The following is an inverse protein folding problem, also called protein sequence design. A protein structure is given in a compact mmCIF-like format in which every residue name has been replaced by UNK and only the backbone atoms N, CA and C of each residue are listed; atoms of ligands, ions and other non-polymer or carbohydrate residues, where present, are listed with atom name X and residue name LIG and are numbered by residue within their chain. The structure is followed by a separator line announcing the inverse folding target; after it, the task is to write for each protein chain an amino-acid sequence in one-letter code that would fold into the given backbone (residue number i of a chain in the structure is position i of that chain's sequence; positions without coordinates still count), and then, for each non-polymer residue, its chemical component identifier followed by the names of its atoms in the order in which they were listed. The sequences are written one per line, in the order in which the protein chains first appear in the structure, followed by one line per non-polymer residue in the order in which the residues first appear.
data_IF_861732399810
#
_entry.id   IF_861732399810
#
_cell.length_a   1.000
_cell.length_b   1.000
_cell.length_c   1.000
_cell.angle_alpha   90.00
_cell.angle_beta   90.00
_cell.angle_gamma   90.00
#
_symmetry.space_group_name_H-M   'P 1'
#
loop_
_entity.id
_entity.type
_entity.pdbx_description
1 polymer ?
#
# COMPACT_ATOMS: atom_id res chain seq x y z
N UNK A 1 -18.26 -0.80 -10.10
CA UNK A 1 -18.56 -1.03 -8.73
C UNK A 1 -17.45 -0.85 -8.39
N UNK A 2 -17.54 -0.43 -6.72
CA UNK A 2 -16.40 -0.28 -5.60
C UNK A 2 -15.58 -1.13 -5.38
N UNK A 3 -14.10 -1.04 -6.32
CA UNK A 3 -12.95 -2.25 -5.56
C UNK A 3 -13.40 -2.47 -3.76
N UNK A 4 -13.93 -3.23 -3.45
CA UNK A 4 -14.22 -3.70 -1.85
C UNK A 4 -12.82 -4.08 -2.02
N UNK A 5 -12.10 -3.39 -1.22
CA UNK A 5 -10.26 -4.23 -0.59
C UNK A 5 -11.18 -5.13 0.62
N UNK A 6 -10.45 -6.03 1.26
CA UNK A 6 -10.78 -6.50 2.17
C UNK A 6 -9.61 -7.19 3.41
N UNK A 7 -9.77 -6.61 4.72
CA UNK A 7 -8.31 -6.64 5.58
C UNK A 7 -8.68 -7.79 6.18
N UNK A 8 -7.38 -8.58 6.03
CA UNK A 8 -7.28 -9.67 6.65
C UNK A 8 -6.37 -10.16 8.01
N UNK A 9 -6.26 -8.34 8.08
CA UNK A 9 -5.61 -8.34 9.99
C UNK A 9 -4.05 -8.04 9.02
N UNK A 10 -3.25 -9.44 8.85
CA UNK A 10 -2.06 -9.38 7.83
C UNK A 10 -1.92 -8.90 6.71
N UNK A 11 -2.70 -8.87 5.86
CA UNK A 11 -2.51 -8.97 4.21
C UNK A 11 -4.10 -8.23 4.06
N UNK A 12 -4.14 -7.02 3.22
CA UNK A 12 -5.28 -6.36 2.25
C UNK A 12 -5.42 -7.02 0.85
N UNK A 13 -6.74 -7.55 0.69
CA UNK A 13 -6.11 -8.21 -0.80
C UNK A 13 -7.96 -7.13 -1.65
N UNK A 14 -7.68 -7.44 -3.01
CA UNK A 14 -8.89 -6.75 -3.60
C UNK A 14 -8.64 -7.26 -5.17
N UNK A 15 -9.85 -6.92 -5.78
CA UNK A 15 -10.19 -7.80 -6.89
C UNK A 15 -9.43 -7.10 -7.91
N UNK A 16 -8.97 -7.63 -9.44
CA UNK A 16 -8.16 -6.67 -10.59
C UNK A 16 -9.48 -6.71 -11.33
N UNK A 17 -10.13 -7.66 -11.55
CA UNK A 17 -11.06 -8.04 -12.52
C UNK A 17 -12.83 -7.91 -11.67
N UNK A 18 -13.62 -8.08 -12.72
CA UNK A 18 -15.26 -7.98 -12.39
C UNK A 18 -15.62 -9.46 -11.78
N UNK A 19 -14.46 -10.33 -12.99
CA UNK A 19 -15.13 -11.75 -12.96
C UNK A 19 -14.40 -12.80 -11.44
N UNK A 20 -13.43 -11.84 -10.61
CA UNK A 20 -13.03 -12.46 -9.56
C UNK A 20 -12.23 -13.46 -9.47
N UNK A 21 -11.58 -13.66 -11.02
CA UNK A 21 -10.29 -14.20 -11.23
C UNK A 21 -8.99 -14.53 -10.98
N UNK A 22 -8.87 -12.86 -10.49
CA UNK A 22 -7.72 -12.31 -10.27
C UNK A 22 -7.78 -10.96 -9.23
N UNK A 23 -6.57 -11.30 -8.01
CA UNK A 23 -6.97 -10.71 -7.03
C UNK A 23 -5.41 -9.56 -6.83
N UNK A 24 -5.08 -8.54 -6.30
CA UNK A 24 -3.57 -8.07 -6.13
C UNK A 24 -3.92 -8.28 -4.54
N UNK A 25 -2.95 -8.57 -3.84
CA UNK A 25 -2.65 -8.53 -2.43
C UNK A 25 -1.07 -7.28 -1.67
N UNK A 26 -1.55 -7.34 -0.95
CA UNK A 26 -0.33 -6.05 -0.38
C UNK A 26 -0.47 -6.63 1.32
N UNK A 27 0.92 -7.41 1.78
CA UNK A 27 0.84 -7.99 2.95
C UNK A 27 1.18 -5.90 4.22
N UNK A 28 0.52 -6.64 5.41
CA UNK A 28 0.60 -5.18 6.07
C UNK A 28 1.97 -5.11 6.90
N UNK A 29 2.82 -6.20 7.15
CA UNK A 29 4.25 -6.07 8.20
C UNK A 29 4.83 -7.16 6.84
N UNK A 30 6.22 -6.70 7.19
CA UNK A 30 7.52 -7.14 6.74
C UNK A 30 7.82 -8.73 7.78
N UNK A 31 8.29 -9.75 6.91
CA UNK A 31 8.83 -10.68 7.49
C UNK A 31 10.88 -10.78 7.31
N UNK A 32 11.20 -11.70 8.73
CA UNK A 32 12.29 -11.53 8.53
C UNK A 32 12.58 -13.08 7.75
N UNK A 33 13.86 -13.02 6.95
CA UNK A 33 14.06 -13.65 5.50
C UNK A 33 14.25 -15.07 6.50
N UNK A 34 14.13 -16.66 6.05
CA UNK A 34 14.76 -17.70 6.74
C UNK A 34 15.56 -18.42 6.01
N UNK A 35 17.02 -18.71 6.31
CA UNK A 35 17.30 -19.79 5.40
C UNK A 35 16.94 -20.96 5.79
N UNK A 36 17.58 -21.74 4.43
CA UNK A 36 16.91 -23.41 4.02
C UNK A 36 16.35 -23.94 5.21
N UNK A 37 16.90 -24.01 6.15
CA UNK A 37 16.77 -24.69 7.53
C UNK A 37 15.65 -24.04 8.34
N UNK A 38 15.08 -23.01 7.87
CA UNK A 38 13.99 -22.09 8.46
C UNK A 38 14.44 -21.36 9.64
N UNK A 39 16.12 -21.13 9.86
CA UNK A 39 16.24 -20.25 10.88
C UNK A 39 16.38 -18.61 10.68
N UNK A 40 15.85 -17.52 11.22
CA UNK A 40 15.86 -16.45 10.61
C UNK A 40 17.44 -15.33 10.03
N UNK A 41 17.59 -14.99 9.55
CA UNK A 41 18.41 -14.58 8.65
C UNK A 41 19.20 -12.95 9.60
N UNK A 42 19.57 -13.47 10.41
CA UNK A 42 20.08 -12.38 11.78
C UNK A 42 21.47 -12.94 11.89
N UNK A 43 21.97 -11.54 12.44
CA UNK A 43 23.36 -12.22 12.83
C UNK A 43 24.01 -10.84 13.35
N UNK A 44 24.60 -11.29 14.83
CA UNK A 44 25.02 -10.11 15.14
C UNK A 44 26.67 -10.54 16.32
N UNK A 45 27.60 -9.81 15.36
CA UNK A 45 29.33 -10.43 15.85
C UNK A 45 29.51 -9.34 16.87
N UNK A 46 29.86 -9.61 18.35
CA UNK A 46 30.41 -8.80 18.71
C UNK A 46 32.01 -8.53 18.52
N UNK A 47 31.77 -7.40 19.02
CA UNK A 47 33.45 -6.88 18.96
C UNK A 47 33.95 -5.94 20.20
N UNK A 48 33.86 -6.23 21.70
CA UNK A 48 34.29 -5.60 23.02
C UNK A 48 33.06 -4.37 23.12
N UNK A 49 32.56 -3.67 23.02
CA UNK A 49 31.84 -2.59 23.12
C UNK A 49 30.73 -2.09 21.64
N UNK A 50 31.18 -3.22 20.82
CA UNK A 50 30.68 -2.57 19.98
C UNK A 50 30.10 -3.92 19.05
N UNK A 51 28.76 -3.71 18.27
CA UNK A 51 28.41 -5.24 17.42
C UNK A 51 28.83 -4.69 16.17
N UNK A 52 28.58 -5.34 15.35
CA UNK A 52 28.09 -5.88 14.26
C UNK A 52 26.80 -6.08 13.39
N UNK A 53 25.56 -5.77 13.17
CA UNK A 53 24.24 -6.37 12.80
C UNK A 53 24.28 -6.53 11.34
N UNK A 54 23.75 -7.80 11.27
CA UNK A 54 23.34 -7.72 9.83
C UNK A 54 21.67 -8.69 9.51
N UNK A 55 20.70 -8.28 9.25
CA UNK A 55 19.18 -8.66 9.47
C UNK A 55 18.88 -8.41 7.72
N UNK A 56 18.35 -9.29 7.28
CA UNK A 56 18.45 -9.96 6.14
C UNK A 56 16.26 -9.95 6.10
N UNK A 57 15.60 -9.10 5.50
CA UNK A 57 14.02 -9.23 5.61
C UNK A 57 13.33 -8.85 4.50
N UNK A 58 12.13 -9.26 4.45
CA UNK A 58 11.13 -9.09 3.13
C UNK A 58 10.22 -8.84 3.16
N UNK A 59 9.29 -8.23 2.05
CA UNK A 59 8.03 -7.47 2.29
C UNK A 59 7.25 -8.57 1.71
N UNK A 60 6.64 -9.95 2.52
CA UNK A 60 5.89 -10.72 2.21
C UNK A 60 5.59 -11.76 3.29
N UNK A 61 4.35 -12.13 2.56
CA UNK A 61 3.78 -12.96 4.11
C UNK A 61 4.05 -14.38 3.73
N UNK A 62 3.52 -15.58 4.54
CA UNK A 62 4.35 -16.12 4.10
C UNK A 62 3.40 -17.24 2.95
N UNK A 63 3.75 -17.97 2.40
CA UNK A 63 3.13 -18.93 1.52
C UNK A 63 2.34 -19.89 1.96
N UNK A 64 2.38 -20.66 2.77
CA UNK A 64 1.14 -21.07 3.59
C UNK A 64 0.02 -20.34 3.56
N UNK A 65 0.40 -18.65 4.15
CA UNK A 65 -0.74 -18.20 3.97
C UNK A 65 -1.90 -17.73 3.03
N UNK A 66 -0.69 -17.17 1.89
CA UNK A 66 -0.73 -16.82 0.52
C UNK A 66 -1.78 -17.96 0.05
N UNK A 67 -1.28 -19.28 0.54
CA UNK A 67 -2.45 -20.63 -0.29
C UNK A 67 -3.36 -20.90 0.65
N UNK A 68 -3.56 -20.18 1.86
CA UNK A 68 -5.11 -20.39 2.22
C UNK A 68 -5.79 -19.19 1.75
N UNK A 69 -4.97 -18.38 1.66
CA UNK A 69 -5.82 -16.81 1.41
C UNK A 69 -6.50 -17.49 -0.47
N UNK A 70 -5.72 -18.31 -0.96
CA UNK A 70 -6.17 -18.54 -2.47
C UNK A 70 -6.99 -19.55 -2.59
N UNK A 71 -6.76 -20.61 -1.87
CA UNK A 71 -7.92 -22.02 -1.54
C UNK A 71 -9.02 -21.23 -0.99
N UNK A 72 -9.34 -20.00 0.19
CA UNK A 72 -10.51 -19.65 0.44
C UNK A 72 -11.27 -18.79 -0.75
N UNK A 73 -10.68 -18.20 -1.60
CA UNK A 73 -11.23 -16.79 -2.70
C UNK A 73 -11.98 -18.15 -4.05
N UNK A 74 -11.02 -19.29 -4.12
CA UNK A 74 -11.60 -20.14 -5.31
C UNK A 74 -12.43 -21.19 -4.65
N UNK A 75 -12.90 -21.46 -3.35
CA UNK A 75 -14.02 -21.94 -3.01
C UNK A 75 -15.01 -20.82 -3.08
N UNK A 76 -14.60 -19.43 -3.15
CA UNK A 76 -16.00 -18.89 -3.40
C UNK A 76 -16.42 -18.33 -4.34
N UNK A 77 -15.57 -18.36 -5.65
CA UNK A 77 -15.95 -18.24 -6.97
C UNK A 77 -16.02 -19.75 -7.63
N UNK A 78 -16.07 -20.83 -7.36
CA UNK A 78 -15.42 -22.26 -7.89
C UNK A 78 -15.02 -21.98 -8.72
N UNK A 79 -13.94 -21.52 -9.06
CA UNK A 79 -12.83 -21.18 -9.49
C UNK A 79 -11.55 -20.94 -9.48
N UNK A 80 -10.43 -20.87 -10.26
CA UNK A 80 -9.04 -21.03 -9.70
C UNK A 80 -9.07 -19.36 -9.76
N UNK A 81 -8.15 -19.12 -9.02
CA UNK A 81 -7.70 -17.67 -8.54
C UNK A 81 -6.40 -17.50 -8.89
N UNK A 82 -6.25 -15.98 -9.52
CA UNK A 82 -4.96 -15.61 -9.36
C UNK A 82 -4.39 -14.80 -8.27
N UNK A 83 -3.20 -14.82 -7.56
CA UNK A 83 -2.82 -13.61 -6.46
C UNK A 83 -2.16 -12.92 -7.08
N UNK A 84 -1.55 -11.62 -7.06
CA UNK A 84 -0.35 -11.09 -7.42
C UNK A 84 -0.34 -10.12 -6.56
N UNK A 85 1.03 -9.83 -6.27
CA UNK A 85 1.31 -8.36 -5.17
C UNK A 85 1.31 -7.48 -6.09
N UNK A 86 0.29 -6.39 -4.96
CA UNK A 86 -0.25 -5.07 -5.62
C UNK A 86 1.36 -4.34 -6.11
N UNK A 87 1.07 -3.66 -7.47
CA UNK A 87 2.07 -2.79 -7.78
C UNK A 87 1.96 -1.26 -7.37
N UNK A 88 3.48 -1.27 -6.42
CA UNK A 88 4.11 -0.42 -5.68
C UNK A 88 5.40 0.05 -6.47
N UNK A 89 5.53 1.79 -5.75
CA UNK A 89 6.77 2.43 -6.45
C UNK A 89 7.77 2.71 -5.11
N UNK A 90 8.92 3.17 -5.87
CA UNK A 90 10.00 3.68 -4.75
C UNK A 90 9.93 3.09 -3.26
N UNK A 91 10.39 1.81 -3.20
CA UNK A 91 9.95 0.88 -2.12
C UNK A 91 11.08 0.90 -1.28
N UNK A 92 11.12 1.70 -0.18
CA UNK A 92 12.15 1.55 1.16
C UNK A 92 11.87 1.23 2.25
N UNK A 93 13.02 0.48 3.16
CA UNK A 93 13.30 -0.08 3.71
C UNK A 93 13.87 0.27 5.28
N UNK A 94 13.86 1.02 6.41
CA UNK A 94 14.45 0.54 7.69
C UNK A 94 14.25 -0.02 8.16
N UNK A 95 15.51 -0.27 9.50
CA UNK A 95 15.70 -0.85 10.49
C UNK A 95 15.55 0.03 11.81
N UNK A 96 14.49 0.31 12.88
CA UNK A 96 14.45 1.17 14.03
C UNK A 96 14.59 0.58 15.16
N UNK A 97 16.15 1.00 16.02
CA UNK A 97 16.57 0.43 17.03
C UNK A 97 16.06 1.47 18.34
N UNK A 98 15.05 1.09 18.94
CA UNK A 98 14.39 1.55 19.94
C UNK A 98 14.41 3.31 19.60
N UNK A 99 14.31 4.51 20.42
CA UNK A 99 13.99 5.71 19.97
C UNK A 99 15.25 6.33 19.12
N UNK A 100 16.49 6.38 18.90
CA UNK A 100 17.22 7.17 18.70
C UNK A 100 18.07 5.99 17.29
N UNK A 101 18.02 4.81 17.07
CA UNK A 101 18.71 4.31 15.95
C UNK A 101 17.77 3.62 14.91
N UNK A 102 18.34 4.85 13.69
CA UNK A 102 17.91 3.90 12.57
C UNK A 102 18.76 4.06 11.37
N UNK A 103 18.64 3.16 11.43
CA UNK A 103 19.36 1.89 9.62
C UNK A 103 18.73 2.13 8.53
N UNK A 104 19.10 2.84 7.45
CA UNK A 104 18.29 2.56 6.17
C UNK A 104 18.79 1.25 5.55
N UNK A 105 17.94 0.46 4.86
CA UNK A 105 18.58 -0.64 3.79
C UNK A 105 19.55 -0.22 2.62
N UNK A 106 20.63 -0.85 2.41
CA UNK A 106 21.72 -0.69 1.54
C UNK A 106 20.54 -0.92 -0.02
N UNK A 107 20.06 -1.18 0.01
CA UNK A 107 19.22 -1.60 -1.53
C UNK A 107 17.49 -2.55 -1.02
N UNK A 108 16.70 -2.07 -1.46
CA UNK A 108 15.76 -3.09 -1.52
C UNK A 108 15.92 -4.34 -3.14
N UNK A 109 15.45 -5.24 -3.35
CA UNK A 109 15.27 -5.93 -4.26
C UNK A 109 15.07 -5.29 -5.65
N UNK A 110 13.55 -4.46 -5.75
CA UNK A 110 13.25 -3.30 -6.98
C UNK A 110 12.27 -4.34 -7.18
N UNK A 111 12.08 -5.73 -6.71
CA UNK A 111 10.66 -6.55 -6.98
C UNK A 111 9.84 -7.08 -5.55
N UNK A 112 9.04 -7.92 -5.84
CA UNK A 112 8.09 -8.49 -4.50
C UNK A 112 9.17 -9.68 -4.61
N UNK A 113 9.34 -10.33 -3.43
CA UNK A 113 9.24 -10.16 -2.37
C UNK A 113 10.27 -9.23 -1.20
N UNK A 114 10.70 -7.84 -2.35
CA UNK A 114 11.21 -6.73 -1.85
C UNK A 114 12.36 -6.50 -1.02
N UNK A 115 13.08 -7.77 -1.14
CA UNK A 115 14.31 -8.24 -0.22
C UNK A 115 15.18 -7.09 0.41
N UNK A 116 15.44 -7.00 1.57
CA UNK A 116 16.26 -5.37 1.86
C UNK A 116 16.96 -6.26 2.92
N UNK A 117 17.80 -6.04 3.21
CA UNK A 117 19.61 -6.13 4.38
C UNK A 117 20.03 -4.99 4.76
N UNK A 118 20.03 -5.20 6.02
CA UNK A 118 20.71 -4.48 6.76
C UNK A 118 21.62 -4.66 7.21
N UNK A 119 22.70 -3.66 6.96
CA UNK A 119 24.03 -3.68 7.70
C UNK A 119 24.38 -2.63 8.93
N UNK A 120 25.27 -2.36 9.98
CA UNK A 120 25.76 -1.73 10.70
C UNK A 120 25.94 -1.93 11.91
N UNK A 121 27.22 -1.29 11.55
CA UNK A 121 28.42 -1.18 13.15
C UNK A 121 27.46 -0.65 14.65
N UNK A 122 26.70 -0.98 15.36
CA UNK A 122 26.19 -0.76 16.97
C UNK A 122 27.15 -0.33 17.94
N UNK A 123 26.59 1.15 18.56
CA UNK A 123 26.94 1.06 19.56
C UNK A 123 26.53 0.50 20.45
N UNK A 124 26.88 0.66 22.36
CA UNK A 124 26.74 -0.22 23.03
C UNK A 124 25.13 -0.42 23.57
N UNK A 125 24.40 1.12 23.42
CA UNK A 125 23.07 1.04 23.78
C UNK A 125 22.24 0.27 22.88
N UNK A 126 22.59 0.36 21.37
CA UNK A 126 21.72 -0.26 20.53
C UNK A 126 22.02 -1.88 20.42
N UNK A 127 23.08 -2.36 20.64
CA UNK A 127 23.79 -3.25 21.12
C UNK A 127 23.22 -4.19 21.75
N UNK A 128 22.87 -3.73 22.89
CA UNK A 128 21.92 -3.96 24.37
C UNK A 128 20.19 -4.24 23.58
N UNK A 129 20.16 -3.43 23.37
CA UNK A 129 18.05 -3.46 22.80
C UNK A 129 17.96 -4.56 21.55
N UNK A 130 19.23 -5.11 20.32
CA UNK A 130 19.17 -5.89 19.49
C UNK A 130 19.69 -7.40 20.39
N UNK A 131 20.33 -7.13 21.79
CA UNK A 131 20.16 -8.50 22.25
C UNK A 131 18.96 -8.24 22.88
N UNK A 132 18.11 -7.92 23.92
CA UNK A 132 17.06 -8.07 24.33
C UNK A 132 16.16 -8.60 23.23
N UNK A 133 16.42 -7.92 21.87
CA UNK A 133 15.35 -8.25 20.58
C UNK A 133 15.03 -9.45 20.72
N UNK A 134 16.95 -10.21 20.39
CA UNK A 134 16.99 -11.99 20.13
C UNK A 134 16.69 -12.54 20.83
N UNK A 135 17.01 -12.09 21.92
CA UNK A 135 16.11 -12.85 23.80
C UNK A 135 14.83 -12.95 23.36
N UNK A 136 13.75 -12.40 22.72
CA UNK A 136 12.77 -12.56 22.74
C UNK A 136 11.96 -11.18 23.26
N UNK A 137 12.25 -10.26 23.68
CA UNK A 137 11.97 -8.72 24.35
C UNK A 137 11.19 -8.31 22.53
N UNK A 138 9.69 -8.21 22.71
CA UNK A 138 9.38 -7.35 21.70
C UNK A 138 9.43 -5.87 21.61
N UNK A 139 9.02 -5.68 20.57
CA UNK A 139 8.98 -4.09 20.21
C UNK A 139 10.06 -3.22 20.91
N UNK A 140 11.23 -3.59 20.05
CA UNK A 140 12.68 -3.25 20.63
C UNK A 140 13.13 -2.99 19.05
N UNK A 141 13.03 -3.94 18.41
CA UNK A 141 13.78 -3.33 16.69
C UNK A 141 12.38 -3.54 16.03
N UNK A 142 12.10 -2.57 14.85
CA UNK A 142 11.07 -2.47 14.14
C UNK A 142 11.76 -2.78 12.62
N UNK A 143 11.07 -3.27 11.88
CA UNK A 143 11.27 -3.13 10.31
C UNK A 143 10.28 -2.38 9.29
N UNK A 144 10.34 -1.04 8.97
CA UNK A 144 9.41 -0.09 8.14
C UNK A 144 9.80 -0.37 7.36
N UNK A 145 8.74 -0.74 5.98
CA UNK A 145 8.71 -0.46 4.75
C UNK A 145 7.71 0.57 4.23
N UNK A 146 8.11 1.47 3.38
CA UNK A 146 7.45 2.86 2.94
C UNK A 146 7.45 2.40 1.37
N UNK A 147 6.70 2.51 0.34
CA UNK A 147 6.22 2.44 -0.88
C UNK A 147 4.71 3.66 -1.30
N UNK A 148 4.75 3.55 -2.45
CA UNK A 148 3.74 4.53 -3.16
C UNK A 148 2.49 2.56 -4.00
N UNK A 149 1.61 3.12 -3.40
CA UNK A 149 0.63 2.30 -4.33
C UNK A 149 -0.18 3.42 -4.86
N UNK A 150 0.19 3.02 -5.99
CA UNK A 150 -1.24 3.80 -7.52
C UNK A 150 -2.58 2.79 -7.47
N UNK A 151 -3.98 2.95 -6.72
CA UNK A 151 -5.00 2.66 -6.68
C UNK A 151 -5.38 3.24 -7.88
N UNK A 152 -6.42 2.51 -8.76
CA UNK A 152 -7.60 3.05 -9.51
C UNK A 152 -8.72 2.91 -9.05
N UNK A 153 -9.35 3.89 -8.48
CA UNK A 153 -10.86 3.86 -7.26
C UNK A 153 -11.97 4.19 -8.40
N UNK A 154 -13.34 3.96 -8.41
CA UNK A 154 -14.34 4.51 -8.80
C UNK A 154 -15.00 5.27 -8.00
N UNK A 155 -15.32 6.82 -7.74
CA UNK A 155 -15.70 6.92 -6.89
C UNK A 155 -17.71 7.55 -7.27
N UNK A 156 -18.25 7.32 -6.80
CA UNK A 156 -19.48 7.65 -6.72
C UNK A 156 -19.86 9.22 -6.52
N UNK A 157 -20.27 9.98 -7.15
CA UNK A 157 -20.09 11.76 -6.75
C UNK A 157 -21.84 12.07 -6.68
N UNK A 158 -22.29 12.08 -5.72
CA UNK A 158 -23.62 12.77 -5.17
C UNK A 158 -23.47 13.99 -5.67
N UNK A 159 -24.37 14.58 -6.96
CA UNK A 159 -24.40 15.91 -7.57
C UNK A 159 -26.11 16.35 -7.69
N UNK A 160 -26.01 17.63 -6.68
CA UNK A 160 -27.76 17.92 -6.84
C UNK A 160 -27.68 19.81 -7.29
N UNK A 161 -28.20 20.02 -8.60
CA UNK A 161 -28.53 21.02 -8.89
C UNK A 161 -29.24 20.86 -10.46
N UNK A 162 -28.96 22.23 -10.87
CA UNK A 162 -30.23 22.32 -12.43
C UNK A 162 -28.65 22.15 -13.87
N UNK A 163 -28.96 21.05 -14.69
CA UNK A 163 -28.25 21.01 -15.81
C UNK A 163 -28.96 21.01 -17.10
N UNK A 164 -28.75 21.94 -18.15
CA UNK A 164 -29.22 22.28 -18.92
C UNK A 164 -29.17 20.96 -20.36
N UNK A 165 -29.74 20.27 -19.84
CA UNK A 165 -29.55 18.73 -21.28
C UNK A 165 -28.71 17.78 -20.53
N UNK A 166 -28.60 17.10 -21.52
CA UNK A 166 -27.54 15.57 -21.39
C UNK A 166 -26.23 16.40 -20.17
N UNK A 167 -25.77 15.68 -19.07
CA UNK A 167 -25.01 15.61 -18.64
C UNK A 167 -23.65 15.38 -19.40
N UNK A 168 -22.42 15.90 -19.70
CA UNK A 168 -21.17 15.84 -19.86
C UNK A 168 -20.50 16.20 -19.01
N UNK A 169 -19.25 15.85 -19.23
CA UNK A 169 -18.06 16.17 -18.58
C UNK A 169 -17.87 17.68 -18.04
N UNK A 170 -17.40 17.98 -19.19
CA UNK A 170 -17.38 19.63 -19.55
C UNK A 170 -18.51 20.48 -18.96
N UNK A 171 -19.77 20.01 -19.39
CA UNK A 171 -21.00 20.57 -18.56
C UNK A 171 -21.25 20.31 -17.15
N UNK A 172 -20.57 19.36 -16.41
CA UNK A 172 -20.79 19.22 -15.13
C UNK A 172 -19.66 19.98 -14.64
N UNK A 173 -18.41 19.73 -14.98
CA UNK A 173 -17.38 21.09 -14.29
C UNK A 173 -17.65 22.43 -14.23
N UNK A 174 -17.93 22.84 -15.66
CA UNK A 174 -18.67 24.12 -15.46
C UNK A 174 -19.92 24.76 -14.83
N UNK A 175 -20.98 23.97 -14.69
CA UNK A 175 -22.02 23.72 -13.50
C UNK A 175 -21.75 23.81 -12.25
N UNK A 176 -21.17 23.38 -12.10
CA UNK A 176 -19.76 23.20 -10.26
C UNK A 176 -19.25 25.03 -10.20
N UNK A 177 -18.53 24.51 -11.10
CA UNK A 177 -17.86 25.92 -11.42
C UNK A 177 -18.61 27.37 -11.25
N UNK A 178 -19.70 27.52 -11.82
CA UNK A 178 -20.62 28.45 -11.71
C UNK A 178 -21.45 28.50 -10.43
N UNK A 179 -21.33 27.40 -9.49
CA UNK A 179 -22.08 27.28 -8.32
C UNK A 179 -23.75 26.53 -8.98
N UNK A 180 -23.95 26.43 -10.08
CA UNK A 180 -25.22 25.51 -10.50
C UNK A 180 -25.26 24.13 -9.92
N UNK A 181 -24.64 23.40 -9.40
CA UNK A 181 -24.19 22.00 -8.91
C UNK A 181 -23.79 21.80 -8.00
N UNK A 182 -24.42 21.60 -6.81
CA UNK A 182 -23.55 21.36 -5.39
C UNK A 182 -22.90 19.99 -5.74
N UNK A 183 -22.01 19.45 -5.06
CA UNK A 183 -21.66 18.43 -4.92
C UNK A 183 -22.41 18.14 -3.20
N UNK A 184 -22.85 17.17 -3.18
CA UNK A 184 -23.07 17.10 -1.81
C UNK A 184 -22.46 15.93 -1.25
N UNK A 185 -21.77 14.85 -2.63
CA UNK A 185 -20.25 14.35 -1.43
C UNK A 185 -19.97 13.46 -2.40
N UNK A 186 -18.73 12.73 -2.41
CA UNK A 186 -18.23 11.86 -2.63
C UNK A 186 -17.94 10.41 -2.13
N UNK A 187 -18.50 9.41 -2.80
CA UNK A 187 -18.72 7.88 -1.66
C UNK A 187 -17.20 7.77 -1.72
N UNK A 188 -16.81 6.73 -0.04
CA UNK A 188 -15.66 6.58 0.40
C UNK A 188 -14.59 7.60 0.06
N UNK A 189 -14.75 8.81 0.22
CA UNK A 189 -13.23 9.93 0.07
C UNK A 189 -13.22 9.99 1.76
N UNK A 190 -12.27 10.46 2.28
CA UNK A 190 -12.05 10.90 3.85
C UNK A 190 -11.90 12.42 3.09
N UNK A 191 -12.29 12.76 4.18
CA UNK A 191 -12.58 14.37 3.86
C UNK A 191 -11.66 15.00 3.09
N UNK A 192 -10.42 14.62 3.38
CA UNK A 192 -8.82 15.35 2.74
C UNK A 192 -9.31 15.40 1.02
N UNK A 193 -9.56 13.77 0.66
CA UNK A 193 -9.64 13.54 -0.26
C UNK A 193 -10.88 14.23 -1.64
N UNK A 194 -12.14 14.77 -0.48
CA UNK A 194 -13.24 15.48 -1.15
C UNK A 194 -12.52 16.82 -1.15
N UNK A 195 -11.77 17.61 -0.40
CA UNK A 195 -11.04 18.58 -0.75
C UNK A 195 -10.92 18.86 -1.58
N UNK A 196 -9.67 18.07 -2.42
CA UNK A 196 -8.90 17.73 -3.83
C UNK A 196 -9.33 17.86 -4.41
N UNK A 197 -10.69 17.02 -4.69
CA UNK A 197 -11.47 16.59 -5.61
C UNK A 197 -12.13 17.78 -5.83
N UNK A 198 -13.22 18.64 -5.01
CA UNK A 198 -13.53 19.70 -4.55
C UNK A 198 -12.95 21.18 -5.68
N UNK A 199 -11.12 20.70 -5.48
CA UNK A 199 -10.62 21.99 -6.41
C UNK A 199 -9.80 21.78 -7.35
N UNK A 200 -9.80 20.17 -7.76
CA UNK A 200 -9.39 19.79 -9.38
C UNK A 200 -10.54 19.86 -9.82
N UNK A 201 -11.88 20.12 -9.66
CA UNK A 201 -13.31 20.19 -10.30
C UNK A 201 -13.31 21.53 -10.52
N UNK A 202 -13.04 22.68 -9.62
CA UNK A 202 -12.78 24.07 -10.15
C UNK A 202 -12.02 24.47 -10.63
N UNK A 203 -10.63 23.93 -10.94
CA UNK A 203 -9.41 24.26 -11.86
C UNK A 203 -9.63 23.52 -13.30
N UNK A 204 -10.67 22.71 -13.61
CA UNK A 204 -10.78 22.03 -14.94
C UNK A 204 -11.49 23.18 -16.04
N UNK A 205 -10.29 24.26 -16.37
CA UNK A 205 -10.78 24.89 -17.75
C UNK A 205 -9.04 24.64 -18.65
N UNK A 206 -9.33 23.29 -19.62
CA UNK A 206 -8.42 23.62 -20.72
C UNK A 206 -8.45 22.55 -21.54
N UNK A 207 -9.64 22.17 -22.66
CA UNK A 207 -8.91 21.28 -23.79
C UNK A 207 -9.46 19.91 -24.66
N UNK A 208 -9.53 19.36 -25.98
CA UNK A 208 -10.97 19.08 -25.85
C UNK A 208 -10.45 18.14 -26.13
N UNK A 209 -11.17 16.95 -26.46
CA UNK A 209 -11.51 15.74 -27.77
C UNK A 209 -13.04 14.88 -27.61
N UNK A 210 -14.06 14.85 -28.35
CA UNK A 210 -15.02 14.51 -28.11
C UNK A 210 -15.49 13.39 -28.51
N UNK A 211 -16.06 12.30 -27.26
CA UNK A 211 -16.85 11.21 -27.35
C UNK A 211 -17.88 10.81 -26.13
N UNK A 212 -18.83 10.70 -26.29
CA UNK A 212 -20.03 10.48 -25.47
C UNK A 212 -19.22 9.54 -24.56
N UNK A 213 -19.87 9.48 -23.07
CA UNK A 213 -19.22 8.86 -22.29
C UNK A 213 -19.35 8.90 -20.99
N UNK A 214 -20.16 8.65 -19.71
CA UNK A 214 -19.83 8.39 -18.54
C UNK A 214 -18.56 8.94 -18.06
N UNK A 215 -18.52 10.15 -17.08
CA UNK A 215 -17.49 10.86 -16.78
C UNK A 215 -16.84 9.99 -15.52
N UNK A 216 -15.86 9.22 -16.11
CA UNK A 216 -14.60 8.79 -15.02
C UNK A 216 -14.22 9.65 -14.92
N UNK A 217 -13.96 10.14 -13.53
CA UNK A 217 -12.75 11.03 -13.42
C UNK A 217 -11.54 9.50 -12.56
N UNK A 218 -10.49 9.60 -13.37
CA UNK A 218 -9.20 9.05 -12.80
C UNK A 218 -8.31 10.08 -12.52
N UNK A 219 -8.26 9.76 -10.72
CA UNK A 219 -6.33 9.72 -10.01
C UNK A 219 -6.84 9.39 -9.22
N UNK A 220 -6.10 8.42 -7.99
CA UNK A 220 -5.52 9.19 -7.45
C UNK A 220 -4.11 8.25 -6.53
N UNK A 221 -3.08 8.41 -6.22
CA UNK A 221 -1.81 8.45 -5.78
C UNK A 221 -1.71 7.92 -4.16
N UNK A 222 -1.70 7.17 -3.51
CA UNK A 222 -1.78 7.10 -2.33
C UNK A 222 -0.20 6.97 -2.20
N UNK A 223 1.06 7.33 -1.05
CA UNK A 223 1.88 6.93 -0.29
C UNK A 223 1.18 6.16 0.59
N UNK A 224 1.77 4.92 0.89
CA UNK A 224 1.59 3.92 2.06
C UNK A 224 3.19 4.29 2.87
#
# INVERSE_FOLDING_TARGET
MPVRYQDLGDLVIWPLDQEGARYAFLPLAPSIQKNPDGQPRVSLIEAGEIAFLSVSTEWMVSDARLEAVRSALEALHDAPVQLTFAAVEGVQAALEIGANTRIEAQSTSGMPPYAAIFSAQLPAEAKTIVQAALAGQEERVTVRYSAVLTVLGETELRLRGQLDGHPTREGLAAAVADGRVEVLGAGTLSAEESDLLKRTLALGGRSPERSAGRVTVRRKRRSI
#
